data_IF_552709868377
#
_entry.id   IF_552709868377
#
_cell.length_a   1.000
_cell.length_b   1.000
_cell.length_c   1.000
_cell.angle_alpha   90.00
_cell.angle_beta   90.00
_cell.angle_gamma   90.00
#
_symmetry.space_group_name_H-M   'P 1'
#
loop_
_entity.id
_entity.type
_entity.pdbx_description
1 polymer ?
#
# COMPACT_ATOMS: atom_id res chain seq x y z
N UNK A 1 2.45 12.94 -5.38
CA UNK A 1 1.92 11.68 -5.43
C UNK A 1 1.33 10.58 -4.67
N UNK A 2 0.12 9.52 -4.96
CA UNK A 2 -0.45 8.84 -4.58
C UNK A 2 -0.45 7.73 -5.08
N UNK A 3 -0.13 6.54 -4.29
CA UNK A 3 0.24 5.47 -5.24
C UNK A 3 -0.28 4.08 -4.00
N UNK A 4 -1.61 3.51 -4.35
CA UNK A 4 -2.03 2.02 -4.14
C UNK A 4 -1.44 0.76 -4.62
N UNK A 5 -0.35 -0.06 -3.50
CA UNK A 5 0.26 -0.96 -4.13
C UNK A 5 -0.65 -2.32 -3.68
N UNK A 6 -0.96 -3.06 -4.33
CA UNK A 6 -2.03 -4.41 -4.63
C UNK A 6 -1.89 -5.52 -5.06
N UNK A 7 -2.27 -6.63 -4.69
CA UNK A 7 -1.71 -8.38 -5.10
C UNK A 7 -2.06 -9.15 -4.74
N UNK A 8 -1.95 -10.36 -4.97
CA UNK A 8 -2.08 -11.34 -4.07
C UNK A 8 -1.42 -11.56 -2.89
N UNK A 9 -1.71 -12.63 -2.17
CA UNK A 9 -0.80 -12.67 -0.50
C UNK A 9 0.44 -13.00 -1.45
N UNK A 10 1.65 -12.60 -0.46
CA UNK A 10 2.76 -13.40 -0.89
C UNK A 10 3.82 -12.70 -2.38
N UNK A 11 2.96 -11.90 -3.12
CA UNK A 11 3.60 -11.67 -4.14
C UNK A 11 5.04 -10.54 -3.97
N UNK A 12 4.90 -9.65 -2.98
CA UNK A 12 5.85 -8.69 -2.71
C UNK A 12 5.47 -7.21 -2.88
N UNK A 13 3.97 -7.17 -2.57
CA UNK A 13 3.76 -5.82 -2.29
C UNK A 13 4.11 -5.08 -1.33
N UNK A 14 4.52 -5.46 -0.21
CA UNK A 14 5.23 -4.87 1.14
C UNK A 14 6.49 -4.91 0.77
N UNK A 15 7.72 -5.51 0.29
CA UNK A 15 8.96 -5.34 -0.52
C UNK A 15 8.32 -4.11 -1.65
N UNK A 16 7.65 -4.53 -2.51
CA UNK A 16 7.63 -3.30 -3.24
C UNK A 16 7.52 -1.82 -2.57
N UNK A 17 6.83 -1.56 -1.45
CA UNK A 17 5.99 -0.65 -1.39
C UNK A 17 6.53 0.07 -0.17
N UNK A 18 7.68 -0.54 0.96
CA UNK A 18 8.84 -0.40 1.87
C UNK A 18 9.96 0.37 0.91
N UNK A 19 10.54 -0.56 0.02
CA UNK A 19 11.65 -0.02 -0.63
C UNK A 19 11.21 1.39 -1.90
N UNK A 20 9.76 1.65 -2.16
CA UNK A 20 9.75 2.80 -2.85
C UNK A 20 9.67 4.10 -1.76
N UNK A 21 9.10 3.32 -0.85
CA UNK A 21 9.04 4.61 0.55
C UNK A 21 10.42 5.06 1.10
N UNK A 22 11.30 3.96 1.21
CA UNK A 22 12.51 4.53 1.21
C UNK A 22 13.58 5.26 0.58
N UNK A 23 13.27 4.64 -0.93
CA UNK A 23 13.63 5.63 -2.49
C UNK A 23 13.13 7.42 -2.10
N UNK A 24 11.70 7.15 -1.99
CA UNK A 24 11.51 8.47 -1.91
C UNK A 24 11.60 9.50 -0.54
N UNK A 25 11.90 8.38 0.45
CA UNK A 25 12.47 9.32 1.37
C UNK A 25 14.12 10.03 1.35
N UNK A 26 14.57 8.90 1.08
CA UNK A 26 16.66 9.39 1.06
C UNK A 26 17.13 10.67 -0.75
N UNK A 27 15.43 10.56 -1.06
CA UNK A 27 15.56 11.52 -1.99
C UNK A 27 14.96 13.03 -1.34
N UNK A 28 14.74 12.79 -0.06
CA UNK A 28 13.92 14.04 0.62
C UNK A 28 12.40 14.63 0.68
N UNK A 29 12.23 13.83 -0.24
CA UNK A 29 10.79 13.91 -0.21
C UNK A 29 9.89 13.62 0.94
N UNK A 30 8.83 14.26 1.04
CA UNK A 30 7.70 13.48 2.43
C UNK A 30 7.11 12.52 2.28
N UNK A 31 7.36 11.67 2.95
CA UNK A 31 6.94 10.31 2.66
C UNK A 31 5.66 9.65 4.10
N UNK A 32 4.80 8.93 3.49
CA UNK A 32 3.39 8.50 4.01
C UNK A 32 3.15 7.57 2.96
N UNK A 33 3.80 6.15 4.52
CA UNK A 33 3.08 4.99 3.97
C UNK A 33 2.29 4.60 5.18
N UNK A 34 0.99 3.84 4.61
CA UNK A 34 -0.27 3.57 4.81
C UNK A 34 -0.11 2.00 4.93
N UNK A 35 -0.35 0.98 5.86
CA UNK A 35 -0.27 -0.08 5.82
C UNK A 35 -1.71 -0.22 6.03
N UNK A 36 -2.57 -1.11 5.13
CA UNK A 36 -3.61 -1.17 4.88
C UNK A 36 -4.27 -2.62 4.94
N UNK A 37 -3.23 -3.47 4.91
CA UNK A 37 -3.05 -5.17 4.98
C UNK A 37 -3.43 -5.55 6.17
N UNK A 38 -4.33 -6.30 6.49
CA UNK A 38 -4.89 -7.12 7.62
C UNK A 38 -3.71 -7.86 8.91
N UNK A 39 -2.33 -8.16 7.47
CA UNK A 39 -1.67 -8.71 8.11
C UNK A 39 -0.22 -7.60 7.71
N UNK A 40 -0.47 -6.54 9.14
CA UNK A 40 0.23 -5.20 8.95
C UNK A 40 1.80 -5.75 9.07
N UNK A 41 2.47 -6.15 7.29
CA UNK A 41 3.89 -6.19 7.97
C UNK A 41 4.90 -5.20 7.65
N UNK A 42 4.62 -4.09 7.19
CA UNK A 42 4.68 -2.72 6.15
C UNK A 42 6.20 -2.07 7.18
N UNK A 43 5.64 -1.69 8.69
CA UNK A 43 6.55 -1.97 9.36
C UNK A 43 7.81 -2.79 9.38
N UNK A 44 8.08 -4.28 9.34
CA UNK A 44 8.68 -5.15 9.35
C UNK A 44 9.79 -4.94 8.47
N UNK A 45 9.18 -4.36 6.95
CA UNK A 45 9.74 -4.48 6.09
C UNK A 45 10.68 -3.18 5.56
N UNK A 46 10.15 -2.11 6.47
CA UNK A 46 10.73 -0.65 6.76
C UNK A 46 11.87 -0.68 8.01
N UNK A 47 11.84 -1.82 8.32
CA UNK A 47 13.24 -1.82 9.90
C UNK A 47 12.64 -1.91 10.48
N UNK A 48 11.82 -2.08 11.27
CA UNK A 48 11.33 -2.44 12.89
C UNK A 48 11.51 -3.46 13.29
N UNK A 49 12.21 -3.72 14.55
CA UNK A 49 12.08 -4.81 15.19
C UNK A 49 10.40 -5.38 15.41
N UNK A 50 10.02 -6.93 15.76
CA UNK A 50 8.82 -7.45 15.88
C UNK A 50 8.32 -6.83 16.74
N UNK A 51 8.89 -6.81 17.95
CA UNK A 51 8.68 -5.81 19.45
C UNK A 51 8.30 -4.42 19.18
N UNK A 52 8.81 -3.56 18.51
CA UNK A 52 8.49 -2.75 17.78
C UNK A 52 7.22 -2.52 17.01
N UNK A 53 6.79 -3.42 16.48
CA UNK A 53 5.71 -3.64 15.56
C UNK A 53 4.74 -3.49 16.55
N UNK A 54 4.48 -5.27 17.15
CA UNK A 54 3.86 -5.43 17.96
C UNK A 54 3.02 -4.32 18.68
N UNK A 55 3.96 -3.03 19.58
CA UNK A 55 3.58 -2.24 20.13
C UNK A 55 2.76 -0.71 19.30
N UNK A 56 3.09 -1.25 18.31
CA UNK A 56 1.97 -0.09 17.42
C UNK A 56 0.88 -0.54 17.63
N UNK A 57 -0.09 0.25 18.23
CA UNK A 57 -1.75 0.24 17.89
C UNK A 57 -2.14 0.64 16.81
N UNK A 58 -2.85 -0.60 15.89
CA UNK A 58 -3.66 0.15 14.69
C UNK A 58 -4.42 1.40 14.62
N UNK A 59 -4.84 2.24 13.89
CA UNK A 59 -5.88 3.40 13.91
C UNK A 59 -7.12 2.55 14.43
N UNK A 60 -7.61 1.40 13.35
CA UNK A 60 -8.77 1.09 13.83
C UNK A 60 -8.83 0.05 15.21
N UNK A 61 -8.24 -0.32 15.73
CA UNK A 61 -8.09 -0.41 17.07
C UNK A 61 -8.09 0.69 18.60
N UNK A 62 -8.00 1.62 17.99
CA UNK A 62 -7.64 3.11 18.91
C UNK A 62 -9.64 3.37 19.21
N UNK A 63 -10.04 2.40 20.03
CA UNK A 63 -11.17 2.93 20.16
C UNK A 63 -11.64 4.43 21.03
N UNK A 64 -11.35 4.94 21.65
CA UNK A 64 -11.15 6.13 22.14
C UNK A 64 -11.13 7.42 20.96
N UNK A 65 -10.17 7.24 20.07
CA UNK A 65 -10.06 7.92 19.02
C UNK A 65 -11.01 7.93 18.06
N UNK A 66 -11.39 6.57 17.86
CA UNK A 66 -12.43 6.26 16.84
C UNK A 66 -14.42 7.12 17.36
N UNK A 67 -14.36 6.97 19.07
CA UNK A 67 -15.35 7.54 19.52
C UNK A 67 -15.20 9.19 19.27
N UNK A 68 -14.39 9.45 19.64
CA UNK A 68 -13.85 11.16 19.46
C UNK A 68 -14.20 11.63 18.38
N UNK A 69 -13.75 10.85 17.38
CA UNK A 69 -14.09 11.39 15.37
C UNK A 69 -14.91 11.20 15.43
N UNK A 70 -15.60 9.94 16.11
CA UNK A 70 -17.51 9.81 14.80
C UNK A 70 -18.14 10.19 15.89
N UNK A 71 -18.01 10.05 17.58
CA UNK A 71 -19.02 10.59 18.18
C UNK A 71 -20.31 8.95 18.57
N UNK A 72 -19.42 8.39 17.96
CA UNK A 72 -20.01 6.70 18.04
C UNK A 72 -19.58 6.40 19.47
N UNK A 73 -20.84 5.96 20.53
CA UNK A 73 -20.55 5.46 21.62
C UNK A 73 -21.39 3.70 22.17
N UNK A 74 -20.60 3.55 22.82
CA UNK A 74 -22.21 2.31 23.21
C UNK A 74 -23.41 2.65 23.46
N UNK A 75 -23.54 3.53 24.06
CA UNK A 75 -24.92 4.61 24.12
C UNK A 75 -25.17 5.08 22.90
N UNK A 76 -24.42 5.45 22.41
CA UNK A 76 -25.38 6.02 21.34
C UNK A 76 -24.47 5.49 19.87
N UNK A 77 -25.32 5.31 19.21
CA UNK A 77 -25.31 4.19 17.81
C UNK A 77 -25.36 5.09 16.43
N UNK A 78 -25.68 6.82 16.73
CA UNK A 78 -25.39 7.97 15.69
C UNK A 78 -24.06 8.37 15.96
N UNK A 79 -23.35 8.72 14.58
CA UNK A 79 -22.22 8.92 14.28
C UNK A 79 -21.90 9.73 12.85
N UNK A 80 -21.00 10.36 13.16
CA UNK A 80 -20.24 11.12 11.63
C UNK A 80 -20.19 10.37 10.53
N UNK A 81 -20.70 10.27 9.69
CA UNK A 81 -19.86 9.77 8.76
C UNK A 81 -18.89 10.64 8.14
N UNK A 82 -18.49 11.76 7.91
CA UNK A 82 -17.50 12.31 7.75
C UNK A 82 -16.73 13.29 9.10
N UNK A 83 -16.19 12.37 9.83
CA UNK A 83 -15.41 12.78 10.78
C UNK A 83 -13.92 13.50 10.81
N UNK A 84 -13.68 14.68 11.80
CA UNK A 84 -12.21 15.11 10.82
C UNK A 84 -11.41 13.93 11.16
N UNK A 85 -10.35 14.13 10.21
CA UNK A 85 -8.89 12.97 10.09
C UNK A 85 -7.94 13.89 9.65
N UNK A 86 -7.36 15.01 9.45
CA UNK A 86 -6.51 15.59 8.94
C UNK A 86 -5.33 15.59 9.79
N UNK A 87 -5.50 15.79 11.15
CA UNK A 87 -4.46 15.40 11.56
C UNK A 87 -3.85 14.17 11.94
N UNK A 88 -4.53 13.26 12.20
CA UNK A 88 -3.77 11.55 11.86
C UNK A 88 -2.85 11.32 11.73
N UNK A 89 -2.36 11.70 10.52
CA UNK A 89 -1.49 11.21 10.17
C UNK A 89 0.07 11.81 10.49
N UNK A 90 -0.14 12.92 11.08
CA UNK A 90 0.81 13.48 12.10
C UNK A 90 0.93 13.10 13.21
N UNK A 91 -0.15 12.80 13.45
CA UNK A 91 -0.05 12.62 15.24
C UNK A 91 0.26 11.04 15.92
N UNK A 92 -0.25 10.00 14.18
CA UNK A 92 -0.57 8.44 14.94
C UNK A 92 0.69 7.94 13.70
N UNK A 93 1.12 9.01 12.83
CA UNK A 93 2.61 8.50 12.52
C UNK A 93 3.33 7.46 13.05
N UNK A 94 4.07 6.87 12.76
CA UNK A 94 5.63 6.37 13.26
C UNK A 94 6.80 6.55 12.38
N UNK A 95 7.66 7.33 12.39
CA UNK A 95 8.93 8.07 11.54
C UNK A 95 9.86 6.84 11.59
N UNK A 96 10.28 6.42 10.10
CA UNK A 96 10.86 5.44 10.30
C UNK A 96 12.44 5.67 9.02
N UNK A 97 13.10 5.77 9.61
CA UNK A 97 14.09 6.11 8.31
C UNK A 97 13.59 7.35 7.05
N UNK A 98 13.19 8.34 7.89
CA UNK A 98 12.30 9.72 6.81
C UNK A 98 11.11 9.02 6.53
N UNK A 99 10.88 7.98 6.48
CA UNK A 99 9.55 7.38 6.31
C UNK A 99 8.23 7.42 7.22
N UNK A 100 7.23 8.46 7.24
CA UNK A 100 6.20 7.77 8.41
C UNK A 100 5.41 7.14 7.89
N UNK A 101 5.13 6.29 9.23
CA UNK A 101 4.50 5.07 8.64
C UNK A 101 3.01 5.06 9.69
N UNK A 102 1.86 4.53 8.91
CA UNK A 102 0.92 4.34 9.72
C UNK A 102 -0.05 3.10 9.16
N UNK A 103 -0.08 2.71 10.24
CA UNK A 103 -1.12 1.48 10.58
C UNK A 103 -2.22 1.41 10.77
N UNK A 104 -3.13 1.40 9.73
CA UNK A 104 -4.30 1.26 10.03
C UNK A 104 -5.20 0.19 10.51
N UNK A 105 -4.71 -1.06 10.49
CA UNK A 105 -5.47 -2.12 10.61
C UNK A 105 -6.89 -2.18 9.86
N UNK A 106 -7.19 -3.73 10.36
CA UNK A 106 -8.69 -3.67 9.45
C UNK A 106 -10.34 -3.37 10.95
N UNK A 107 -11.16 -3.77 9.96
CA UNK A 107 -12.47 -3.88 10.17
C UNK A 107 -13.01 -5.01 10.16
N UNK A 108 -12.53 -6.04 11.25
CA UNK A 108 -13.55 -7.34 10.72
C UNK A 108 -14.82 -7.27 10.86
N UNK A 109 -15.53 -7.80 9.44
CA UNK A 109 -16.26 -7.46 8.49
C UNK A 109 -17.29 -8.29 8.87
N UNK A 110 -18.22 -8.25 10.20
CA UNK A 110 -19.30 -8.74 10.56
C UNK A 110 -20.24 -9.16 9.58
N UNK A 111 -20.48 -9.40 8.65
CA UNK A 111 -21.78 -9.57 8.67
C UNK A 111 -21.69 -8.76 6.90
N UNK A 112 -22.28 -8.69 5.88
CA UNK A 112 -22.38 -7.49 4.94
C UNK A 112 -23.06 -6.49 5.29
N UNK A 113 -21.82 -5.35 4.44
CA UNK A 113 -23.09 -4.18 5.08
C UNK A 113 -23.16 -2.97 6.11
N UNK A 114 -22.57 -3.54 7.33
CA UNK A 114 -22.42 -2.78 8.21
C UNK A 114 -21.24 -1.81 8.08
N UNK A 115 -21.82 -0.34 8.07
CA UNK A 115 -21.09 0.46 7.99
C UNK A 115 -20.59 0.83 9.60
N UNK A 116 -19.71 0.11 9.92
CA UNK A 116 -19.49 0.69 11.22
C UNK A 116 -18.06 2.04 11.22
N UNK A 117 -18.51 2.59 13.08
CA UNK A 117 -17.17 4.09 12.94
C UNK A 117 -15.85 4.06 12.60
N UNK A 118 -15.51 2.92 13.04
CA UNK A 118 -14.36 2.43 12.50
C UNK A 118 -13.83 2.48 11.07
N UNK A 119 -15.21 1.58 10.42
CA UNK A 119 -14.66 2.16 8.57
C UNK A 119 -14.79 3.19 8.25
N UNK A 120 -15.57 3.91 8.76
CA UNK A 120 -15.82 5.29 8.23
C UNK A 120 -14.33 6.29 8.67
N UNK A 121 -14.05 6.26 9.88
CA UNK A 121 -13.31 6.50 9.90
C UNK A 121 -11.78 5.95 8.86
N UNK A 122 -11.71 5.26 8.93
CA UNK A 122 -10.40 4.55 8.04
C UNK A 122 -10.68 5.07 6.11
N UNK A 123 -11.94 5.13 6.09
CA UNK A 123 -12.18 5.36 4.72
C UNK A 123 -12.20 7.12 5.07
N UNK A 124 -12.20 7.44 5.33
CA UNK A 124 -12.38 8.82 5.82
C UNK A 124 -10.63 9.41 5.66
N UNK A 125 -9.69 9.13 6.81
CA UNK A 125 -8.42 8.98 7.06
C UNK A 125 -8.08 8.71 5.14
N UNK A 126 -8.33 7.60 4.37
CA UNK A 126 -7.59 7.32 3.37
C UNK A 126 -7.81 8.32 2.17
N UNK A 127 -9.26 8.47 2.50
CA UNK A 127 -9.79 10.18 1.62
C UNK A 127 -9.36 11.65 1.92
N UNK A 128 -8.97 11.68 2.99
CA UNK A 128 -8.17 13.15 3.62
C UNK A 128 -6.73 12.76 3.36
N UNK A 129 -5.88 11.59 3.04
CA UNK A 129 -4.74 11.33 2.45
C UNK A 129 -4.40 12.90 1.89
N UNK A 130 -3.90 14.03 1.78
CA UNK A 130 -3.42 15.20 1.32
C UNK A 130 -2.36 14.80 0.92
N UNK A 131 -2.21 15.65 -0.20
CA UNK A 131 -0.59 15.39 -0.22
C UNK A 131 0.16 17.38 -1.01
N UNK A 132 1.35 17.77 -0.77
CA UNK A 132 1.82 18.81 -1.62
C UNK A 132 2.57 18.21 -2.48
N UNK A 133 3.28 19.18 -3.54
CA UNK A 133 3.79 18.76 -4.51
C UNK A 133 4.96 18.11 -4.43
N UNK A 134 5.81 17.91 -2.94
CA UNK A 134 6.69 17.42 -2.80
C UNK A 134 6.50 16.21 -1.90
N UNK A 135 5.15 15.85 -2.12
CA UNK A 135 4.50 14.46 -0.81
C UNK A 135 4.55 13.37 -2.02
N UNK A 136 4.79 11.92 -1.07
CA UNK A 136 4.32 10.97 -1.35
C UNK A 136 3.67 10.33 -0.48
N UNK A 137 2.40 9.51 -1.11
CA UNK A 137 1.83 8.73 -0.15
C UNK A 137 1.45 7.37 -1.24
N UNK A 138 2.17 6.22 0.13
CA UNK A 138 2.22 4.87 -0.83
C UNK A 138 1.35 4.22 0.91
N UNK A 139 0.25 3.02 -0.12
CA UNK A 139 -0.81 2.56 0.55
C UNK A 139 -0.48 1.28 -0.08
N UNK A 140 -0.08 0.38 1.15
CA UNK A 140 0.28 -1.25 0.87
C UNK A 140 -0.91 -1.91 1.68
N UNK A 141 -1.28 -2.87 0.03
CA UNK A 141 -2.93 -3.40 0.41
C UNK A 141 -3.21 -4.35 -0.06
N UNK A 142 -3.98 -5.36 1.08
CA UNK A 142 -4.02 -6.59 0.20
C UNK A 142 -5.07 -6.70 -1.29
N UNK A 143 -4.78 -8.13 -1.81
CA UNK A 143 -6.05 -7.91 -3.17
C UNK A 143 -7.41 -7.73 -3.21
N UNK A 144 -7.73 -6.95 -3.08
CA UNK A 144 -9.30 -5.87 -3.84
C UNK A 144 -9.11 -4.85 -3.40
N UNK A 145 -10.11 -4.30 -3.99
CA UNK A 145 -10.54 -2.61 -4.35
C UNK A 145 -11.85 -2.68 -3.54
N UNK A 146 -12.91 -3.81 -3.30
CA UNK A 146 -13.52 -3.06 -2.60
C UNK A 146 -13.97 -2.30 -1.44
N UNK A 147 -12.66 -2.58 -0.71
CA UNK A 147 -12.66 -1.74 0.59
C UNK A 147 -12.84 -0.28 0.45
N UNK A 148 -12.30 0.14 -0.80
CA UNK A 148 -11.81 1.35 -1.07
C UNK A 148 -13.51 1.93 -2.05
N UNK A 149 -13.79 2.72 -0.91
CA UNK A 149 -15.10 3.09 -2.04
C UNK A 149 -14.34 4.02 -2.93
N UNK A 150 -15.73 4.49 -3.40
CA UNK A 150 -15.33 5.73 -4.88
C UNK A 150 -14.52 6.95 -4.94
N UNK A 151 -14.42 7.23 -4.03
CA UNK A 151 -14.00 8.60 -3.23
C UNK A 151 -12.68 8.69 -2.99
N UNK A 152 -12.29 7.23 -2.67
CA UNK A 152 -10.71 7.11 -1.64
C UNK A 152 -10.07 6.27 -3.18
N UNK A 153 -10.73 5.53 -3.60
CA UNK A 153 -10.35 5.07 -5.03
C UNK A 153 -9.70 6.15 -6.02
N UNK A 154 -10.71 7.23 -6.61
CA UNK A 154 -10.83 8.28 -7.46
C UNK A 154 -9.44 8.94 -6.70
N UNK A 155 -9.01 9.31 -5.81
CA UNK A 155 -7.91 9.48 -5.28
C UNK A 155 -6.60 9.42 -5.58
N UNK A 156 -6.43 8.51 -5.94
CA UNK A 156 -5.05 7.70 -5.63
C UNK A 156 -4.91 8.21 -7.49
N UNK A 157 -3.71 8.19 -7.96
CA UNK A 157 -2.87 8.57 -8.61
C UNK A 157 -2.67 7.57 -9.90
N UNK A 158 -2.26 6.48 -8.93
CA UNK A 158 -1.87 5.08 -9.69
C UNK A 158 -2.38 4.22 -8.88
N UNK A 159 -2.91 2.84 -9.38
CA UNK A 159 -2.78 1.36 -8.58
C UNK A 159 -1.48 0.60 -9.29
N UNK A 160 -0.85 0.04 -8.54
CA UNK A 160 0.22 -0.61 -9.17
C UNK A 160 -0.21 -2.01 -8.73
N UNK A 161 0.04 -3.23 -9.50
CA UNK A 161 -0.99 -4.08 -9.18
C UNK A 161 0.56 -5.51 -9.17
N UNK A 162 0.94 -6.01 -8.32
CA UNK A 162 2.05 -6.69 -8.16
C UNK A 162 1.66 -8.08 -8.46
N UNK A 163 2.00 -8.76 -9.59
CA UNK A 163 2.03 -10.10 -10.02
C UNK A 163 3.57 -10.84 -10.05
N UNK A 164 3.20 -12.39 -9.80
CA UNK A 164 4.34 -12.95 -10.48
C UNK A 164 3.74 -13.66 -11.61
N UNK A 165 5.03 -14.21 -12.42
CA UNK A 165 4.83 -14.78 -13.70
C UNK A 165 3.80 -16.14 -13.88
N UNK A 166 2.71 -15.91 -13.79
CA UNK A 166 1.75 -16.88 -14.19
C UNK A 166 0.36 -16.51 -14.24
N UNK A 167 -0.35 -17.50 -14.77
CA UNK A 167 -1.98 -17.16 -15.09
C UNK A 167 -2.96 -16.59 -14.00
N UNK A 168 -2.61 -17.21 -12.90
CA UNK A 168 -3.79 -16.69 -11.88
C UNK A 168 -3.42 -15.49 -11.32
N UNK A 169 -1.98 -14.72 -11.69
CA UNK A 169 -1.51 -13.80 -10.98
C UNK A 169 -2.33 -12.79 -12.11
N UNK A 170 -1.63 -12.89 -13.02
CA UNK A 170 -2.70 -11.93 -14.45
C UNK A 170 -4.32 -12.19 -14.25
N UNK A 171 -5.02 -12.98 -13.92
CA UNK A 171 -6.06 -13.07 -13.81
C UNK A 171 -6.50 -11.75 -12.73
N UNK A 172 -6.08 -11.27 -11.64
CA UNK A 172 -5.66 -10.41 -10.70
C UNK A 172 -5.38 -9.34 -11.00
N UNK A 173 -4.85 -9.24 -12.14
CA UNK A 173 -4.43 -7.68 -12.31
C UNK A 173 -5.39 -7.29 -13.16
N UNK A 174 -6.21 -8.05 -14.28
CA UNK A 174 -7.46 -7.99 -15.24
C UNK A 174 -8.55 -7.92 -14.04
N UNK A 175 -9.09 -8.41 -13.38
CA UNK A 175 -9.78 -8.28 -12.34
C UNK A 175 -10.03 -6.73 -11.31
N UNK A 176 -8.18 -6.43 -11.16
CA UNK A 176 -8.03 -5.06 -10.29
C UNK A 176 -8.47 -3.95 -11.61
N UNK A 177 -8.24 -4.39 -12.90
CA UNK A 177 -8.05 -2.99 -13.61
C UNK A 177 -9.64 -2.74 -13.89
N UNK A 178 -10.79 -4.24 -14.32
CA UNK A 178 -11.93 -3.99 -13.99
C UNK A 178 -12.40 -3.09 -13.08
N UNK A 179 -12.40 -3.15 -11.88
CA UNK A 179 -12.90 -2.75 -10.83
C UNK A 179 -12.23 -1.38 -10.77
N UNK A 180 -10.94 -1.36 -10.90
CA UNK A 180 -10.47 0.39 -10.59
C UNK A 180 -11.18 1.21 -11.90
N UNK A 181 -11.54 0.73 -13.09
CA UNK A 181 -12.17 1.21 -13.93
C UNK A 181 -13.57 1.81 -13.40
N UNK A 182 -14.34 0.91 -12.83
CA UNK A 182 -15.39 1.25 -11.87
C UNK A 182 -15.52 2.36 -10.74
N UNK A 183 -14.76 2.22 -10.34
CA UNK A 183 -13.99 3.18 -9.34
C UNK A 183 -13.56 4.28 -9.73
N UNK A 184 -13.23 4.60 -10.89
CA UNK A 184 -13.08 5.65 -11.38
C UNK A 184 -10.97 6.04 -11.32
N UNK A 185 -10.60 5.13 -11.24
CA UNK A 185 -9.01 5.16 -11.19
C UNK A 185 -8.70 5.66 -12.44
N UNK A 186 -7.60 6.49 -12.40
CA UNK A 186 -7.35 7.02 -13.68
C UNK A 186 -6.42 5.94 -14.10
N UNK A 187 -5.17 5.45 -13.91
CA UNK A 187 -4.12 4.65 -13.86
C UNK A 187 -3.93 2.90 -13.35
N UNK A 188 -3.98 2.10 -13.91
CA UNK A 188 -3.72 0.90 -13.18
C UNK A 188 -2.23 0.61 -14.04
N UNK A 189 -1.67 0.19 -13.65
CA UNK A 189 0.34 -0.17 -13.43
C UNK A 189 0.30 -1.56 -12.71
N UNK A 190 1.18 -2.36 -13.29
CA UNK A 190 1.81 -3.74 -13.48
C UNK A 190 3.27 -3.54 -12.93
N UNK A 191 3.97 -4.36 -12.05
CA UNK A 191 5.22 -4.74 -11.65
C UNK A 191 4.79 -6.26 -11.50
N UNK A 192 5.51 -7.09 -12.63
CA UNK A 192 6.13 -8.28 -12.27
C UNK A 192 7.11 -8.32 -11.39
N UNK A 193 6.94 -9.11 -10.19
CA UNK A 193 7.70 -9.88 -9.34
C UNK A 193 8.29 -11.11 -9.15
N UNK A 194 9.64 -11.53 -9.00
CA UNK A 194 9.99 -12.84 -8.90
C UNK A 194 10.43 -13.66 -10.46
N UNK A 195 10.40 -12.63 -11.38
CA UNK A 195 10.56 -13.31 -12.54
C UNK A 195 12.20 -14.43 -11.95
N UNK A 196 12.30 -15.06 -12.97
CA UNK A 196 13.83 -16.09 -12.51
C UNK A 196 13.85 -16.01 -13.87
N UNK A 197 13.97 -15.71 -14.96
CA UNK A 197 14.24 -16.17 -16.47
C UNK A 197 13.86 -15.56 -17.82
N UNK A 198 14.34 -15.63 -18.53
CA UNK A 198 13.79 -15.29 -19.74
C UNK A 198 12.45 -15.19 -20.77
N UNK A 199 12.07 -16.74 -20.05
CA UNK A 199 10.56 -17.54 -20.71
C UNK A 199 9.44 -16.67 -19.32
N UNK A 200 9.88 -16.39 -17.91
CA UNK A 200 9.01 -15.49 -17.50
C UNK A 200 8.98 -14.16 -17.55
N UNK A 201 10.14 -13.70 -18.00
CA UNK A 201 9.63 -12.53 -18.66
C UNK A 201 8.86 -12.10 -20.21
N UNK A 202 9.37 -12.89 -20.49
CA UNK A 202 8.13 -13.22 -22.08
C UNK A 202 7.06 -13.79 -21.98
N UNK A 203 6.42 -14.28 -20.68
CA UNK A 203 5.15 -14.40 -20.14
C UNK A 203 4.71 -13.07 -20.07
N UNK A 204 5.36 -12.43 -18.93
CA UNK A 204 4.66 -11.20 -18.48
C UNK A 204 4.51 -10.21 -19.46
N UNK A 205 5.95 -10.03 -20.36
CA UNK A 205 5.59 -9.08 -21.83
C UNK A 205 4.28 -9.51 -22.77
N UNK A 206 3.98 -11.24 -23.09
CA UNK A 206 2.83 -11.41 -23.65
C UNK A 206 1.67 -11.49 -23.26
N UNK A 207 1.50 -11.22 -21.64
CA UNK A 207 0.02 -11.05 -21.12
C UNK A 207 -0.29 -9.76 -20.32
N UNK A 208 0.68 -8.80 -20.47
CA UNK A 208 0.40 -7.43 -19.81
C UNK A 208 0.59 -6.39 -21.05
N UNK A 209 -0.26 -5.52 -20.97
CA UNK A 209 -0.30 -4.58 -22.12
C UNK A 209 1.24 -3.57 -21.63
N UNK A 210 2.22 -3.44 -22.97
CA UNK A 210 3.44 -2.76 -22.48
C UNK A 210 3.22 -1.11 -21.69
N UNK A 211 1.96 -0.64 -21.99
CA UNK A 211 1.91 0.56 -21.38
C UNK A 211 1.46 0.35 -19.74
N UNK A 212 0.83 -0.69 -19.90
CA UNK A 212 0.69 -0.79 -18.22
C UNK A 212 1.66 -1.45 -16.92
N UNK A 213 2.98 -2.34 -17.90
CA UNK A 213 3.83 -2.91 -17.38
C UNK A 213 4.80 -1.63 -16.99
N UNK A 214 5.28 -1.73 -15.43
CA UNK A 214 6.47 -0.61 -15.03
C UNK A 214 7.91 -1.37 -15.01
N UNK A 215 7.74 -2.81 -15.37
CA UNK A 215 8.91 -3.36 -14.69
C UNK A 215 8.81 -4.73 -13.98
N UNK A 216 9.89 -5.79 -14.06
CA UNK A 216 10.36 -6.75 -13.72
C UNK A 216 11.01 -6.41 -12.51
N UNK A 217 10.89 -6.97 -11.27
CA UNK A 217 12.35 -7.65 -10.16
C UNK A 217 11.84 -8.92 -10.29
N UNK A 218 13.60 -9.47 -10.59
CA UNK A 218 13.67 -10.76 -10.69
C UNK A 218 13.76 -11.31 -9.13
N UNK A 219 13.59 -12.77 -9.29
CA UNK A 219 14.09 -13.32 -7.85
C UNK A 219 14.85 -13.43 -7.17
N UNK A 220 14.75 -12.85 -5.95
CA UNK A 220 16.46 -12.32 -5.61
C UNK A 220 16.39 -13.28 -3.91
N UNK A 221 17.28 -14.48 -3.96
CA UNK A 221 17.13 -15.02 -2.31
C UNK A 221 17.66 -14.20 -1.22
N UNK A 222 17.84 -13.02 -1.38
CA UNK A 222 18.72 -11.59 -0.09
C UNK A 222 17.34 -11.15 0.26
N UNK A 223 15.90 -10.87 -0.69
CA UNK A 223 15.10 -10.41 0.20
C UNK A 223 14.36 -11.65 1.10
N UNK A 224 14.45 -13.17 0.67
CA UNK A 224 13.84 -14.04 1.47
C UNK A 224 14.98 -13.44 2.81
N UNK A 225 16.02 -13.54 2.64
CA UNK A 225 17.21 -14.02 3.94
C UNK A 225 17.17 -12.61 4.47
N UNK A 226 16.35 -11.38 4.05
CA UNK A 226 16.31 -10.51 4.97
C UNK A 226 14.92 -10.46 5.72
N UNK A 227 14.45 -11.02 5.18
CA UNK A 227 13.19 -11.33 6.10
C UNK A 227 13.14 -12.44 7.11
N UNK A 228 13.84 -13.33 7.15
CA UNK A 228 14.55 -14.63 7.48
C UNK A 228 14.94 -13.24 9.00
N UNK A 229 15.73 -12.84 8.72
CA UNK A 229 16.75 -11.93 9.50
C UNK A 229 16.23 -10.70 10.21
N UNK A 230 14.77 -10.50 10.01
CA UNK A 230 14.13 -9.46 10.54
C UNK A 230 14.33 -7.77 9.64
N UNK A 231 15.07 -7.92 8.85
CA UNK A 231 15.79 -6.67 7.98
C UNK A 231 15.20 -5.98 7.25
N UNK A 232 15.15 -4.78 6.61
CA UNK A 232 14.72 -4.68 5.50
C UNK A 232 15.41 -5.14 4.25
N UNK A 233 14.53 -5.08 2.90
CA UNK A 233 15.07 -5.63 1.86
C UNK A 233 15.71 -4.67 1.07
N UNK A 234 15.56 -3.11 2.02
CA UNK A 234 16.33 -2.12 1.14
C UNK A 234 17.44 -1.79 1.69
N UNK A 235 18.21 -2.54 2.79
CA UNK A 235 19.17 -2.55 3.51
C UNK A 235 20.25 -3.93 3.30
N UNK A 236 19.19 -4.80 2.27
CA UNK A 236 19.48 -5.82 2.00
C UNK A 236 20.41 -6.74 0.59
N UNK A 237 19.14 -6.29 0.13
CA UNK A 237 19.33 -6.70 -1.53
C UNK A 237 19.69 -5.46 -2.35
N UNK A 238 20.98 -5.01 -3.09
CA UNK A 238 21.52 -3.82 -3.96
C UNK A 238 20.45 -3.97 -5.73
N UNK A 239 20.47 -5.32 -5.78
CA UNK A 239 19.79 -5.92 -7.01
C UNK A 239 18.88 -5.61 -7.29
N UNK A 240 17.16 -5.69 -6.15
CA UNK A 240 16.25 -5.55 -6.01
C UNK A 240 16.06 -3.87 -5.82
N UNK A 241 16.77 -3.15 -5.17
CA UNK A 241 16.92 -1.83 -5.17
C UNK A 241 17.02 -0.90 -6.47
N UNK A 242 18.05 -1.33 -7.53
CA UNK A 242 18.33 -1.25 -8.65
C UNK A 242 16.90 -1.21 -9.69
N UNK A 243 16.03 -2.50 -9.25
CA UNK A 243 15.16 -2.87 -10.58
C UNK A 243 13.95 -2.13 -10.21
N UNK A 244 13.45 -1.51 -8.78
CA UNK A 244 13.04 -1.02 -8.14
C UNK A 244 12.84 0.55 -8.27
N UNK A 245 14.54 0.93 -8.50
CA UNK A 245 15.01 2.54 -9.15
C UNK A 245 14.36 2.97 -10.03
N UNK A 246 14.80 1.60 -11.09
CA UNK A 246 14.26 2.06 -12.33
C UNK A 246 12.37 2.04 -12.42
N UNK A 247 11.53 1.22 -12.31
CA UNK A 247 10.40 1.52 -11.49
C UNK A 247 9.95 2.79 -11.60
N UNK A 248 10.77 3.34 -9.99
CA UNK A 248 10.56 4.67 -9.42
C UNK A 248 10.91 5.43 -10.67
N UNK A 249 11.85 5.65 -11.65
CA UNK A 249 12.15 6.75 -12.47
C UNK A 249 10.97 6.37 -13.69
N UNK A 250 10.11 5.82 -13.57
CA UNK A 250 9.11 5.98 -14.56
C UNK A 250 7.86 6.24 -13.96
N UNK A 251 7.79 6.07 -12.84
CA UNK A 251 6.79 6.71 -11.84
C UNK A 251 6.98 8.28 -11.72
N UNK A 252 8.11 8.73 -11.58
CA UNK A 252 8.22 9.91 -11.72
C UNK A 252 8.02 10.97 -12.86
N UNK A 253 8.27 10.26 -13.62
CA UNK A 253 7.94 10.82 -15.05
C UNK A 253 6.58 11.37 -15.61
N UNK A 254 5.73 10.12 -15.01
CA UNK A 254 4.39 10.12 -14.81
C UNK A 254 3.82 11.52 -14.17
N UNK A 255 4.48 11.10 -13.35
CA UNK A 255 4.26 12.76 -12.15
C UNK A 255 4.29 13.68 -12.51
N UNK A 256 5.12 14.37 -13.80
CA UNK A 256 5.68 15.74 -14.09
C UNK A 256 4.67 16.06 -15.69
#
# INVERSE_FOLDING_TARGET
MKLAITGKGGVGKTTLASTLARLYADEGRTVLAADVDPDANLGLALGLSQEEVDAIVPISKMRTLVEERTGATDANRFYKLNPYVADIPEKYSKDINGVKLLVMGTVDVGGSGCVCPEHVMLKSILSALTYRKNDVVIMDMEAGLEHLGRGTASNMDQFIVVIEPGARSVQTYRNVKRLAKDLGVKQVRVVANKVRNESDEAFVRGAIPAEDLLGCIHYNPDIIDADRQGKSPYDFSPQAIDEIRQIKAILDREEN
#
